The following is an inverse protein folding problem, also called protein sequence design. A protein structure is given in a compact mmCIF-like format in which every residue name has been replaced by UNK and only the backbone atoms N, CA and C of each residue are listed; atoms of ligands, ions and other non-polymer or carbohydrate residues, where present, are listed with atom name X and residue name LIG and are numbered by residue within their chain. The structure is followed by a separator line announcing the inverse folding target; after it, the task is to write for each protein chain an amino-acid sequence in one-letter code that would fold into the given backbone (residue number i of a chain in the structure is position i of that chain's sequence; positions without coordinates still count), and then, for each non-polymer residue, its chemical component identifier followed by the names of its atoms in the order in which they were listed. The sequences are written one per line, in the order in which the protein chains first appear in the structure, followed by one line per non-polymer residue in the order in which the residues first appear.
data_IF_929023949102
#
_entry.id   IF_929023949102
#
_cell.length_a   1.000
_cell.length_b   1.000
_cell.length_c   1.000
_cell.angle_alpha   90.00
_cell.angle_beta   90.00
_cell.angle_gamma   90.00
#
_symmetry.space_group_name_H-M   'P 1'
#
loop_
_entity.id
_entity.type
_entity.pdbx_description
1 polymer ?
#
# COMPACT_ATOMS: atom_id res chain seq x y z
N UNK A 1 -9.86 -11.36 8.32
CA UNK A 1 -8.39 -11.55 9.37
C UNK A 1 -7.97 -12.68 8.34
N UNK A 2 -7.55 -13.24 7.63
CA UNK A 2 -7.05 -14.45 7.48
C UNK A 2 -5.49 -14.97 7.77
N UNK A 3 -5.25 -15.69 7.37
CA UNK A 3 -3.52 -16.32 7.44
C UNK A 3 -2.41 -15.93 6.32
N UNK A 4 -3.67 -14.91 5.56
CA UNK A 4 -2.63 -14.23 3.87
C UNK A 4 -2.93 -12.71 4.54
N UNK A 5 -3.24 -12.02 5.45
CA UNK A 5 -3.06 -10.66 6.34
C UNK A 5 -1.42 -10.28 6.68
N UNK A 6 -1.31 -11.49 7.52
CA UNK A 6 0.18 -11.66 8.17
C UNK A 6 1.56 -11.64 7.51
N UNK A 7 0.94 -12.46 6.27
CA UNK A 7 1.60 -12.69 5.31
C UNK A 7 1.96 -11.71 4.61
N UNK A 8 1.72 -10.63 3.91
CA UNK A 8 1.69 -10.31 3.00
C UNK A 8 2.09 -8.74 4.00
N UNK A 9 1.81 -8.60 4.87
CA UNK A 9 2.03 -7.56 6.02
C UNK A 9 3.43 -7.84 6.17
N UNK A 10 3.96 -8.74 7.06
CA UNK A 10 5.40 -8.98 7.27
C UNK A 10 6.30 -8.64 6.06
N UNK A 11 5.92 -9.58 4.79
CA UNK A 11 6.97 -9.41 3.60
C UNK A 11 6.93 -7.86 3.30
N UNK A 12 5.76 -7.17 3.21
CA UNK A 12 5.91 -5.64 3.13
C UNK A 12 6.84 -4.92 3.98
N UNK A 13 6.91 -5.46 5.13
CA UNK A 13 7.24 -4.56 6.45
C UNK A 13 9.03 -5.22 5.77
N UNK A 14 9.20 -5.72 6.02
CA UNK A 14 10.53 -6.44 5.68
C UNK A 14 10.87 -6.47 4.10
N UNK A 15 10.30 -6.05 2.93
CA UNK A 15 10.70 -4.94 1.67
C UNK A 15 11.11 -3.70 2.21
N UNK A 16 10.27 -3.00 3.05
CA UNK A 16 10.34 -1.97 3.25
C UNK A 16 11.73 -1.27 4.54
N UNK A 17 11.67 -2.24 5.34
CA UNK A 17 13.04 -2.51 6.17
C UNK A 17 14.41 -2.39 5.16
N UNK A 18 14.59 -3.50 4.33
CA UNK A 18 15.33 -3.86 3.73
C UNK A 18 15.65 -2.59 2.34
N UNK A 19 14.53 -2.17 1.66
CA UNK A 19 14.89 -0.95 0.78
C UNK A 19 15.13 0.47 1.61
N UNK A 20 15.12 1.11 2.61
CA UNK A 20 15.55 1.98 3.42
C UNK A 20 16.43 2.18 4.24
N UNK A 21 17.99 2.62 3.93
CA UNK A 21 19.02 3.02 5.46
C UNK A 21 17.39 3.72 6.41
N UNK A 22 17.92 3.16 7.87
CA UNK A 22 17.52 3.30 8.85
C UNK A 22 16.83 4.79 9.29
N UNK A 23 18.05 5.27 8.92
CA UNK A 23 17.92 7.23 8.72
C UNK A 23 16.51 7.93 7.76
N UNK A 24 16.15 7.04 7.17
CA UNK A 24 14.80 7.73 6.34
C UNK A 24 13.52 6.27 6.60
N UNK A 25 13.92 5.26 7.23
CA UNK A 25 13.12 4.51 6.91
C UNK A 25 11.90 4.51 8.08
N UNK A 26 11.95 5.71 9.28
CA UNK A 26 11.05 6.46 10.03
C UNK A 26 10.22 7.53 9.55
N UNK A 27 10.87 8.38 8.86
CA UNK A 27 10.11 9.19 7.97
C UNK A 27 8.94 8.57 7.10
N UNK A 28 9.48 7.63 6.42
CA UNK A 28 8.40 7.11 5.28
C UNK A 28 7.21 6.15 5.76
N UNK A 29 8.00 5.33 7.50
CA UNK A 29 6.92 4.32 7.93
C UNK A 29 6.08 5.54 9.06
N UNK A 30 6.71 6.58 9.21
CA UNK A 30 5.24 7.68 9.59
C UNK A 30 4.72 8.85 8.80
N UNK A 31 5.20 8.74 7.27
CA UNK A 31 4.43 9.31 6.22
C UNK A 31 3.05 8.43 6.12
N UNK A 32 3.43 7.25 5.64
CA UNK A 32 2.24 5.89 5.39
C UNK A 32 1.48 5.90 6.65
N UNK A 33 1.71 5.74 7.96
CA UNK A 33 0.91 5.75 9.18
C UNK A 33 0.14 7.04 9.20
N UNK A 34 0.57 8.26 9.06
CA UNK A 34 -0.01 9.55 8.92
C UNK A 34 -1.36 8.96 7.74
N UNK A 35 -0.79 8.65 6.57
CA UNK A 35 -1.95 8.39 5.51
C UNK A 35 -2.75 7.43 5.64
N UNK A 36 -2.14 5.94 5.74
CA UNK A 36 -3.64 5.32 7.02
C UNK A 36 -4.39 6.01 7.97
N UNK A 37 -3.72 6.40 8.95
CA UNK A 37 -4.65 7.36 9.70
C UNK A 37 -5.66 8.28 9.05
N UNK A 38 -5.38 8.99 8.15
CA UNK A 38 -6.26 9.47 7.15
C UNK A 38 -7.52 8.79 6.69
N UNK A 39 -7.22 7.99 5.93
CA UNK A 39 -7.67 6.88 5.34
C UNK A 39 -8.57 6.52 6.00
N UNK A 40 -9.00 5.78 7.08
CA UNK A 40 -9.59 5.85 7.64
C UNK A 40 -10.98 6.32 7.91
N UNK A 41 -11.04 8.21 8.32
CA UNK A 41 -12.09 8.39 8.81
C UNK A 41 -12.49 8.87 7.61
N UNK A 42 -11.86 9.45 6.26
CA UNK A 42 -12.00 10.08 4.89
C UNK A 42 -12.79 8.73 4.55
N UNK A 43 -12.52 7.39 4.12
CA UNK A 43 -13.60 6.35 3.88
C UNK A 43 -14.67 6.02 4.25
N UNK A 44 -14.53 6.45 5.90
CA UNK A 44 -16.08 6.68 6.51
C UNK A 44 -17.09 7.94 6.23
N UNK A 45 -16.17 8.86 6.23
CA UNK A 45 -17.13 10.23 5.34
C UNK A 45 -17.61 10.17 4.00
N UNK A 46 -17.36 9.50 3.28
CA UNK A 46 -17.57 9.47 2.29
C UNK A 46 -18.03 7.92 2.02
N UNK A 47 -17.90 7.23 2.59
CA UNK A 47 -18.77 5.77 2.51
C UNK A 47 -19.87 6.07 2.92
N UNK A 48 -20.60 6.97 4.25
CA UNK A 48 -21.89 7.00 5.03
C UNK A 48 -22.73 7.84 3.88
N UNK A 49 -22.28 9.24 3.41
CA UNK A 49 -23.23 9.66 2.43
C UNK A 49 -23.54 8.27 0.91
N UNK A 50 -22.78 7.78 0.77
CA UNK A 50 -22.59 7.09 -0.19
C UNK A 50 -23.63 5.73 -0.10
N UNK A 51 -23.64 5.35 0.72
CA UNK A 51 -24.30 4.32 1.86
C UNK A 51 -25.65 4.24 1.51
N UNK A 52 -25.94 5.47 2.35
CA UNK A 52 -27.55 6.18 2.46
C UNK A 52 -27.88 6.47 0.78
N UNK A 53 -27.47 6.78 -0.27
CA UNK A 53 -27.60 7.43 -1.49
C UNK A 53 -27.88 6.17 -2.22
N UNK A 54 -26.52 4.83 -2.48
CA UNK A 54 -26.87 4.08 -3.58
C UNK A 54 -26.63 2.82 -2.52
N UNK A 55 -26.92 2.62 -1.57
CA UNK A 55 -26.45 1.21 -0.94
C UNK A 55 -25.27 0.68 -0.76
N UNK A 56 -25.04 -0.09 0.20
CA UNK A 56 -23.32 -0.70 0.70
C UNK A 56 -23.12 -1.91 -0.50
N UNK A 57 -23.94 -1.75 -1.61
CA UNK A 57 -23.61 -3.21 -2.28
C UNK A 57 -23.05 -2.23 -3.43
N UNK A 58 -23.14 -1.15 -3.73
CA UNK A 58 -22.60 -0.61 -4.84
C UNK A 58 -21.32 0.65 -4.61
N UNK A 59 -21.24 0.61 -3.22
CA UNK A 59 -19.62 0.84 -2.38
C UNK A 59 -18.52 -0.28 -2.50
N UNK A 60 -19.81 -1.34 -2.35
CA UNK A 60 -18.56 -2.74 -2.20
C UNK A 60 -18.13 -2.94 -3.71
N UNK A 61 -18.94 -2.28 -5.01
CA UNK A 61 -18.56 -3.14 -6.13
C UNK A 61 -17.33 -1.57 -6.92
N UNK A 62 -17.91 0.04 -6.11
CA UNK A 62 -16.81 0.88 -6.10
C UNK A 62 -15.51 0.69 -5.70
N UNK A 63 -15.81 0.23 -4.88
CA UNK A 63 -14.18 -0.63 -3.86
C UNK A 63 -13.46 -1.72 -4.49
N UNK A 64 -13.98 -3.01 -5.19
CA UNK A 64 -13.71 -3.58 -5.95
C UNK A 64 -13.35 -3.30 -7.19
N UNK A 65 -13.88 -2.08 -7.84
CA UNK A 65 -13.48 -2.00 -9.30
C UNK A 65 -11.80 -0.64 -8.74
N UNK A 66 -11.96 -0.38 -7.92
CA UNK A 66 -10.79 0.93 -7.39
C UNK A 66 -9.33 -0.43 -7.08
N UNK A 67 -9.66 -1.39 -6.57
CA UNK A 67 -8.73 -1.84 -6.21
C UNK A 67 -8.00 -2.97 -7.31
N UNK A 68 -8.80 -3.33 -8.21
CA UNK A 68 -8.89 -3.75 -9.49
C UNK A 68 -8.01 -2.53 -10.42
N UNK A 69 -8.13 -1.66 -10.50
CA UNK A 69 -7.51 -0.47 -11.21
C UNK A 69 -6.40 -0.53 -10.98
N UNK A 70 -6.32 -0.58 -9.14
CA UNK A 70 -5.09 -0.12 -8.71
C UNK A 70 -4.22 -1.16 -9.27
N UNK A 71 -4.47 -2.58 -8.59
CA UNK A 71 -3.66 -3.57 -9.42
C UNK A 71 -3.00 -3.95 -10.32
N UNK A 72 -3.79 -3.28 -11.59
CA UNK A 72 -3.85 -3.25 -12.98
C UNK A 72 -2.88 -1.99 -13.17
N UNK A 73 -2.50 -0.80 -12.60
CA UNK A 73 -1.65 0.44 -12.20
C UNK A 73 -0.75 0.09 -11.65
N UNK A 74 -0.39 -1.09 -11.14
CA UNK A 74 0.68 -1.39 -9.90
C UNK A 74 1.39 -2.52 -11.12
N UNK A 75 0.85 -3.23 -11.74
CA UNK A 75 1.13 -4.01 -12.43
C UNK A 75 1.50 -3.42 -13.89
N UNK A 76 0.78 -2.45 -14.41
CA UNK A 76 1.32 -1.25 -15.44
C UNK A 76 2.44 -0.59 -15.58
N UNK A 77 3.08 -0.19 -14.22
CA UNK A 77 3.91 1.04 -13.28
C UNK A 77 4.99 0.10 -13.89
N UNK A 78 6.04 0.12 -14.63
CA UNK A 78 7.37 -0.06 -14.55
C UNK A 78 8.07 0.82 -13.85
N UNK A 79 8.03 1.63 -13.32
CA UNK A 79 8.17 2.15 -11.84
C UNK A 79 8.43 1.25 -10.47
N UNK A 80 7.55 0.51 -10.82
CA UNK A 80 7.33 -0.35 -9.38
C UNK A 80 8.56 -1.32 -9.50
N UNK A 81 8.39 -1.49 -10.85
CA UNK A 81 9.64 -3.27 -11.26
C UNK A 81 10.90 -2.15 -11.17
N UNK A 82 11.54 -0.85 -12.20
CA UNK A 82 12.89 -0.39 -11.92
C UNK A 82 13.10 -0.18 -10.46
N UNK A 83 12.16 0.26 -9.56
CA UNK A 83 12.65 0.62 -8.21
C UNK A 83 13.19 -0.50 -7.44
N UNK A 84 12.38 -1.56 -7.29
CA UNK A 84 12.37 -3.47 -7.07
C UNK A 84 14.23 -3.66 -7.88
N UNK A 85 14.29 -3.02 -9.26
CA UNK A 85 15.84 -4.13 -9.59
C UNK A 85 16.98 -2.72 -8.53
N UNK A 86 16.54 -1.56 -8.54
CA UNK A 86 18.03 -0.52 -8.49
C UNK A 86 18.06 -0.55 -6.85
N UNK A 87 17.03 -1.69 -6.03
CA UNK A 87 17.20 -1.41 -4.44
C UNK A 87 18.03 -2.66 -4.40
N UNK A 88 17.60 -3.35 -5.02
CA UNK A 88 18.25 -4.83 -4.77
C UNK A 88 19.87 -4.67 -5.18
N UNK A 89 20.27 -3.93 -6.17
CA UNK A 89 21.52 -3.79 -6.51
C UNK A 89 22.30 -3.29 -5.96
N UNK A 90 21.23 -2.00 -4.32
CA UNK A 90 22.05 -1.69 -4.07
C UNK A 90 22.51 -1.84 -2.48
N UNK A 91 21.58 -3.16 -2.59
CA UNK A 91 21.72 -3.91 -1.03
C UNK A 91 22.82 -4.95 -1.63
N UNK A 92 22.95 -5.43 -2.80
CA UNK A 92 24.08 -6.24 -2.74
C UNK A 92 25.66 -5.32 -3.00
N UNK A 93 25.06 -4.14 -3.08
CA UNK A 93 26.58 -3.29 -3.23
C UNK A 93 27.25 -3.15 -2.03
N UNK A 94 26.28 -2.78 -1.01
CA UNK A 94 26.70 -2.52 0.56
C UNK A 94 26.64 -3.70 1.40
N UNK A 95 26.95 -4.50 0.60
CA UNK A 95 27.15 -5.80 1.44
C UNK A 95 28.46 -6.68 1.31
N UNK A 96 29.31 -5.89 0.25
CA UNK A 96 30.36 -6.27 -0.07
C UNK A 96 31.87 -4.62 0.60
#
# INVERSE_FOLDING_TARGET
EGIATPFFNTLLMAMIQQSYPSKQLGRVLGVLNSLMSLTGPIGLIFAGPLADAIGVEMLFVIAGVGTVICGLVAIMTPLMRTYDIELQKRLEAHSK
#
